data_IF_143757648281
#
_entry.id   IF_143757648281
#
_cell.length_a   1.000
_cell.length_b   1.000
_cell.length_c   1.000
_cell.angle_alpha   90.00
_cell.angle_beta   90.00
_cell.angle_gamma   90.00
#
_symmetry.space_group_name_H-M   'P 1'
#
loop_
_entity.id
_entity.type
_entity.pdbx_description
1 polymer ?
#
# COMPACT_ATOMS: atom_id res chain seq x y z
N UNK A 1 14.59 -6.84 -14.59
CA UNK A 1 13.32 -7.41 -14.50
C UNK A 1 13.35 -9.00 -13.28
N UNK A 2 14.13 -9.69 -13.85
CA UNK A 2 14.39 -11.00 -13.44
C UNK A 2 13.97 -11.09 -11.88
N UNK A 3 15.47 -10.59 -11.01
CA UNK A 3 15.17 -10.41 -9.52
C UNK A 3 14.18 -9.97 -8.61
N UNK A 4 13.27 -8.81 -9.20
CA UNK A 4 12.13 -8.14 -9.11
C UNK A 4 10.80 -8.98 -9.35
N UNK A 5 10.73 -9.56 -10.51
CA UNK A 5 9.57 -10.78 -10.58
C UNK A 5 9.96 -12.52 -9.62
N UNK A 6 11.27 -12.61 -9.15
CA UNK A 6 11.54 -13.62 -7.98
C UNK A 6 11.30 -13.07 -6.99
N UNK A 7 11.39 -11.73 -6.28
CA UNK A 7 11.02 -11.02 -4.77
C UNK A 7 9.67 -11.32 -4.69
N UNK A 8 9.02 -10.64 -6.03
CA UNK A 8 7.70 -10.82 -5.64
C UNK A 8 6.66 -11.74 -5.96
N UNK A 9 6.91 -12.75 -6.95
CA UNK A 9 6.38 -13.83 -7.30
C UNK A 9 6.43 -15.60 -6.67
N UNK A 10 7.93 -15.07 -5.60
CA UNK A 10 8.45 -16.31 -5.49
C UNK A 10 9.74 -16.92 -6.82
N UNK A 11 9.24 -16.42 -7.92
CA UNK A 11 9.90 -17.35 -9.23
C UNK A 11 10.30 -16.32 -10.49
N UNK A 12 10.72 -17.29 -11.07
CA UNK A 12 11.11 -16.87 -12.82
C UNK A 12 10.87 -17.61 -14.06
N UNK A 13 10.35 -17.19 -14.91
CA UNK A 13 10.43 -17.73 -16.48
C UNK A 13 10.97 -16.83 -17.33
N UNK A 14 12.43 -18.21 -18.05
CA UNK A 14 12.10 -17.31 -19.14
C UNK A 14 12.77 -18.24 -19.96
N UNK A 15 12.29 -18.09 -21.58
CA UNK A 15 12.39 -18.78 -22.44
C UNK A 15 13.63 -18.33 -23.52
N UNK A 16 14.43 -18.69 -23.66
CA UNK A 16 15.65 -18.48 -24.53
C UNK A 16 14.95 -18.90 -25.68
N UNK A 17 15.42 -17.97 -27.02
CA UNK A 17 14.46 -17.67 -28.10
C UNK A 17 15.50 -17.87 -28.91
N UNK A 18 15.44 -18.41 -29.96
CA UNK A 18 16.27 -18.37 -31.34
C UNK A 18 16.00 -17.09 -32.53
N UNK A 19 16.55 -16.26 -32.38
CA UNK A 19 15.86 -14.94 -33.60
C UNK A 19 16.83 -14.98 -34.96
N UNK A 20 15.98 -15.58 -35.95
CA UNK A 20 16.50 -15.81 -37.27
C UNK A 20 16.90 -14.30 -38.08
N UNK A 21 16.45 -13.25 -37.61
CA UNK A 21 16.11 -12.39 -38.29
C UNK A 21 17.30 -11.24 -37.79
N UNK A 22 17.70 -11.13 -36.39
CA UNK A 22 18.84 -10.44 -36.18
C UNK A 22 20.22 -10.61 -36.69
N UNK A 23 20.92 -9.60 -37.33
CA UNK A 23 22.21 -9.45 -37.60
C UNK A 23 23.46 -9.40 -36.83
N UNK A 24 22.61 -9.44 -35.19
CA UNK A 24 23.95 -9.34 -34.60
C UNK A 24 24.58 -10.87 -34.42
N UNK A 25 26.05 -10.71 -33.74
CA UNK A 25 26.83 -12.01 -33.76
C UNK A 25 26.31 -12.92 -32.55
N UNK A 26 25.16 -12.91 -31.71
CA UNK A 26 24.71 -13.31 -30.71
C UNK A 26 23.13 -13.31 -31.20
N UNK A 27 22.13 -14.51 -31.73
CA UNK A 27 21.26 -15.04 -31.97
C UNK A 27 20.11 -15.62 -31.09
N UNK A 28 20.61 -15.69 -30.08
CA UNK A 28 20.06 -16.25 -28.52
C UNK A 28 19.50 -15.03 -27.23
N UNK A 29 18.07 -14.78 -27.77
CA UNK A 29 17.59 -13.73 -26.92
C UNK A 29 17.02 -14.66 -25.49
N UNK A 30 16.28 -13.71 -24.53
CA UNK A 30 15.45 -14.32 -23.37
C UNK A 30 14.56 -13.86 -23.44
N UNK A 31 13.17 -14.29 -23.46
CA UNK A 31 11.86 -13.59 -23.28
C UNK A 31 11.73 -14.40 -22.35
N UNK A 32 11.44 -13.21 -21.07
CA UNK A 32 10.46 -13.02 -20.05
C UNK A 32 9.19 -13.01 -19.78
N UNK A 33 8.89 -14.69 -18.83
CA UNK A 33 7.60 -14.92 -19.17
C UNK A 33 7.15 -14.26 -17.61
N UNK A 34 5.55 -13.95 -17.54
CA UNK A 34 4.98 -13.72 -16.58
C UNK A 34 5.19 -14.96 -15.98
N UNK A 35 5.02 -15.44 -14.36
CA UNK A 35 4.77 -16.80 -13.94
C UNK A 35 2.99 -16.79 -13.79
N UNK A 36 2.70 -15.05 -13.59
CA UNK A 36 0.71 -15.14 -13.88
C UNK A 36 0.35 -16.01 -15.10
N UNK A 37 1.16 -16.40 -16.23
CA UNK A 37 0.78 -17.11 -17.53
C UNK A 37 0.88 -18.08 -17.49
N UNK A 38 1.73 -18.75 -16.66
CA UNK A 38 2.02 -20.38 -16.71
C UNK A 38 1.16 -20.78 -15.17
N UNK A 39 0.16 -21.53 -16.44
CA UNK A 39 -1.35 -22.28 -15.65
C UNK A 39 -1.37 -23.35 -16.39
N UNK A 40 -2.77 -24.26 -15.52
CA UNK A 40 -3.37 -25.37 -16.53
C UNK A 40 -4.03 -25.11 -17.39
N UNK A 41 -4.14 -25.87 -18.47
CA UNK A 41 -4.94 -25.35 -19.49
C UNK A 41 -6.58 -25.93 -18.77
N UNK A 42 -7.38 -24.43 -18.98
CA UNK A 42 -9.04 -24.53 -18.67
C UNK A 42 -9.23 -24.59 -17.26
N UNK A 43 -7.83 -23.66 -16.77
CA UNK A 43 -7.82 -23.27 -14.86
C UNK A 43 -8.50 -24.51 -14.55
N UNK A 44 -8.35 -25.53 -14.76
CA UNK A 44 -8.87 -26.93 -14.09
C UNK A 44 -7.86 -27.00 -12.60
N UNK A 45 -8.05 -27.91 -11.74
CA UNK A 45 -7.33 -28.04 -10.38
C UNK A 45 -6.41 -28.68 -10.88
N UNK A 46 -5.78 -28.72 -12.29
CA UNK A 46 -4.81 -30.10 -12.90
C UNK A 46 -4.43 -31.51 -12.25
N UNK A 47 -3.51 -32.58 -12.23
CA UNK A 47 -3.69 -33.65 -12.30
C UNK A 47 -2.15 -34.01 -11.72
N UNK A 48 -2.32 -35.33 -11.50
CA UNK A 48 -0.98 -35.87 -10.95
C UNK A 48 0.28 -35.48 -11.55
N UNK A 49 0.40 -35.37 -13.21
CA UNK A 49 1.33 -34.85 -13.81
C UNK A 49 1.32 -33.80 -14.25
N UNK A 50 0.02 -32.83 -14.14
CA UNK A 50 0.34 -31.11 -14.64
C UNK A 50 -0.37 -30.50 -13.30
N UNK A 51 0.45 -29.76 -12.72
CA UNK A 51 0.38 -28.88 -11.10
C UNK A 51 0.66 -27.38 -11.52
N UNK A 52 -0.34 -26.60 -11.53
CA UNK A 52 -0.17 -25.51 -11.66
C UNK A 52 0.40 -24.79 -12.86
N UNK A 53 0.10 -25.51 -14.18
CA UNK A 53 0.66 -25.04 -15.69
C UNK A 53 1.77 -25.79 -15.74
N UNK A 54 2.61 -26.87 -14.61
CA UNK A 54 4.10 -27.54 -15.29
C UNK A 54 3.51 -28.84 -14.99
N UNK A 55 4.55 -29.47 -16.23
CA UNK A 55 3.67 -31.02 -16.66
C UNK A 55 4.89 -31.50 -15.76
N UNK A 56 4.42 -32.46 -14.77
CA UNK A 56 6.04 -33.50 -14.39
C UNK A 56 5.78 -34.53 -14.29
N UNK A 57 7.35 -35.17 -14.75
CA UNK A 57 7.34 -36.95 -14.32
C UNK A 57 6.88 -37.38 -13.23
N UNK A 58 6.75 -38.79 -13.43
CA UNK A 58 6.40 -39.75 -11.88
C UNK A 58 7.53 -39.38 -11.06
N UNK A 59 8.85 -38.90 -11.46
CA UNK A 59 9.87 -38.73 -10.30
C UNK A 59 9.99 -36.93 -9.81
N UNK A 60 8.82 -36.35 -10.37
CA UNK A 60 8.68 -34.92 -10.06
C UNK A 60 9.54 -34.07 -10.91
N UNK A 61 10.11 -34.57 -11.78
CA UNK A 61 11.00 -33.72 -13.04
C UNK A 61 9.88 -32.81 -13.64
N UNK A 62 10.40 -31.63 -13.75
CA UNK A 62 9.50 -30.76 -14.73
C UNK A 62 9.88 -31.46 -16.38
N UNK A 63 8.60 -31.44 -17.04
CA UNK A 63 8.98 -32.00 -18.65
C UNK A 63 8.34 -30.78 -19.29
N UNK A 64 7.37 -29.72 -19.14
CA UNK A 64 6.65 -29.45 -20.03
C UNK A 64 6.60 -28.00 -19.44
N UNK A 65 5.83 -26.62 -19.47
CA UNK A 65 5.63 -25.62 -19.21
C UNK A 65 4.11 -24.88 -20.13
N UNK A 66 2.97 -24.91 -19.51
CA UNK A 66 1.83 -24.66 -19.92
C UNK A 66 1.64 -22.99 -20.23
N UNK A 67 1.46 -22.33 -20.83
CA UNK A 67 1.91 -20.46 -21.25
C UNK A 67 0.36 -20.27 -21.79
N UNK A 68 -0.64 -19.08 -21.15
CA UNK A 68 -1.17 -18.96 -21.68
C UNK A 68 -1.08 -17.68 -22.73
N UNK A 69 -1.68 -17.96 -24.05
CA UNK A 69 -1.47 -17.08 -24.81
C UNK A 69 -1.67 -15.01 -24.44
N UNK A 70 -0.86 -14.48 -24.62
CA UNK A 70 -1.11 -12.76 -24.13
C UNK A 70 -2.07 -12.45 -25.31
N UNK A 71 -3.25 -12.69 -25.73
CA UNK A 71 -4.05 -11.88 -26.93
C UNK A 71 -4.63 -10.47 -26.47
N UNK A 72 -3.87 -9.16 -27.03
CA UNK A 72 -5.13 -8.15 -26.82
C UNK A 72 -6.61 -8.11 -27.63
N UNK A 73 -7.40 -8.05 -26.88
CA UNK A 73 -8.09 -7.23 -25.57
C UNK A 73 -8.18 -8.32 -24.65
N UNK A 74 -8.29 -9.32 -24.73
CA UNK A 74 -8.63 -10.28 -24.04
C UNK A 74 -7.49 -11.39 -23.34
N UNK A 75 -7.05 -11.05 -22.13
CA UNK A 75 -6.13 -11.48 -21.24
C UNK A 75 -6.44 -12.89 -21.51
N UNK A 76 -5.53 -13.89 -21.75
CA UNK A 76 -5.94 -15.13 -21.90
C UNK A 76 -7.14 -16.25 -22.90
N UNK A 77 -7.17 -16.00 -24.06
CA UNK A 77 -8.18 -16.05 -25.03
C UNK A 77 -8.35 -17.88 -24.94
N UNK A 78 -7.91 -18.49 -23.84
CA UNK A 78 -8.17 -20.04 -23.63
C UNK A 78 -7.25 -20.98 -24.49
N UNK A 79 -5.94 -20.18 -25.07
CA UNK A 79 -5.14 -20.87 -25.57
C UNK A 79 -3.85 -20.94 -24.51
N UNK A 80 -3.60 -22.38 -24.34
CA UNK A 80 -2.27 -22.54 -23.60
C UNK A 80 -0.84 -23.10 -24.66
N UNK A 81 0.29 -22.34 -24.68
CA UNK A 81 1.04 -23.07 -25.59
C UNK A 81 2.07 -23.87 -24.50
N UNK A 82 2.07 -25.38 -25.10
CA UNK A 82 2.80 -26.26 -24.18
C UNK A 82 4.44 -26.10 -24.74
N UNK A 83 5.33 -25.47 -24.14
CA UNK A 83 6.65 -25.76 -24.12
C UNK A 83 7.22 -26.43 -23.32
N UNK A 84 8.46 -27.20 -23.96
CA UNK A 84 9.21 -28.59 -23.13
C UNK A 84 10.23 -27.31 -22.33
N UNK A 85 10.99 -28.30 -21.64
CA UNK A 85 11.76 -27.71 -20.74
C UNK A 85 13.15 -27.77 -21.35
N UNK A 86 13.62 -29.00 -22.10
CA UNK A 86 14.20 -29.35 -22.84
C UNK A 86 14.11 -29.41 -24.72
N UNK A 87 14.45 -28.84 -25.66
CA UNK A 87 14.52 -29.25 -26.58
C UNK A 87 14.84 -31.08 -27.25
N UNK A 88 14.59 -31.19 -27.81
CA UNK A 88 15.05 -32.35 -28.82
C UNK A 88 16.62 -32.42 -29.19
N UNK A 89 17.07 -31.07 -28.99
CA UNK A 89 19.15 -31.03 -28.99
C UNK A 89 18.97 -31.21 -27.71
N UNK A 90 18.67 -30.90 -26.50
CA UNK A 90 19.31 -31.29 -25.42
C UNK A 90 19.48 -29.54 -24.68
N UNK A 91 18.95 -28.45 -25.15
CA UNK A 91 19.32 -27.16 -25.11
C UNK A 91 17.92 -26.62 -24.26
N UNK A 92 17.86 -26.26 -22.84
CA UNK A 92 16.98 -25.95 -22.79
C UNK A 92 15.83 -24.79 -23.52
N UNK A 93 15.06 -25.25 -23.16
CA UNK A 93 13.65 -24.49 -24.18
C UNK A 93 13.28 -23.50 -23.34
N UNK A 94 12.83 -23.93 -21.38
CA UNK A 94 12.40 -23.18 -20.62
C UNK A 94 13.63 -23.01 -19.68
N UNK A 95 13.30 -21.84 -19.01
CA UNK A 95 14.11 -22.20 -17.55
C UNK A 95 13.20 -21.71 -16.51
N UNK A 96 13.17 -22.40 -15.48
CA UNK A 96 12.49 -22.01 -14.23
C UNK A 96 13.27 -21.81 -12.75
N UNK A 97 13.37 -20.82 -12.46
CA UNK A 97 13.98 -20.48 -11.19
C UNK A 97 13.07 -20.33 -10.20
N UNK A 98 13.16 -20.76 -8.81
CA UNK A 98 12.85 -20.67 -7.75
C UNK A 98 13.41 -21.53 -7.01
N UNK A 99 13.24 -21.68 -5.68
CA UNK A 99 13.80 -22.14 -4.22
C UNK A 99 12.45 -22.78 -3.88
N UNK A 100 13.00 -24.16 -3.76
CA UNK A 100 12.51 -25.09 -3.52
C UNK A 100 12.02 -24.87 -1.98
N UNK A 101 10.87 -24.90 -0.99
CA UNK A 101 10.72 -25.39 0.39
C UNK A 101 10.20 -26.59 0.70
N UNK A 102 9.51 -27.55 -0.21
CA UNK A 102 8.33 -28.63 0.16
C UNK A 102 9.06 -29.15 -0.86
N UNK A 103 8.66 -31.23 -0.65
CA UNK A 103 9.29 -31.59 -1.82
C UNK A 103 7.97 -32.13 -2.73
N UNK A 104 8.13 -32.06 -4.14
CA UNK A 104 6.95 -32.15 -4.75
C UNK A 104 6.14 -31.14 -5.13
N UNK A 105 6.67 -29.71 -4.92
CA UNK A 105 6.75 -28.29 -5.23
C UNK A 105 6.97 -28.32 -6.42
N UNK A 106 5.83 -27.38 -7.21
CA UNK A 106 6.42 -27.12 -9.26
C UNK A 106 6.27 -25.64 -9.26
N UNK A 107 6.32 -24.87 -8.18
CA UNK A 107 5.83 -23.65 -8.48
C UNK A 107 6.87 -23.13 -7.21
N UNK A 108 7.34 -21.58 -6.91
CA UNK A 108 8.08 -20.80 -6.18
C UNK A 108 6.92 -19.73 -5.46
N UNK A 109 7.45 -19.82 -4.08
CA UNK A 109 6.44 -19.07 -3.11
C UNK A 109 6.51 -18.00 -3.03
N UNK A 110 6.10 -16.33 -2.99
CA UNK A 110 6.78 -15.36 -2.74
C UNK A 110 7.38 -15.30 -1.24
N UNK A 111 8.69 -15.26 -0.82
CA UNK A 111 9.15 -15.36 0.44
C UNK A 111 9.03 -14.21 1.30
N UNK A 112 7.95 -13.22 0.95
CA UNK A 112 7.71 -12.03 1.70
C UNK A 112 6.31 -12.44 1.97
N UNK A 113 5.70 -13.29 1.93
CA UNK A 113 4.16 -13.57 2.29
C UNK A 113 4.03 -13.58 3.51
N UNK A 114 5.07 -14.32 4.38
CA UNK A 114 5.48 -13.98 5.84
C UNK A 114 5.16 -12.58 6.54
N UNK A 115 5.29 -11.50 5.75
CA UNK A 115 6.12 -10.07 6.41
C UNK A 115 4.73 -9.27 5.79
N UNK A 116 3.52 -9.78 5.11
CA UNK A 116 3.19 -8.92 4.27
C UNK A 116 2.07 -8.34 5.12
N UNK A 117 1.29 -9.02 6.48
CA UNK A 117 0.32 -8.51 6.90
C UNK A 117 0.99 -7.50 7.77
N UNK A 118 1.82 -7.46 8.22
CA UNK A 118 2.95 -6.58 9.09
C UNK A 118 4.01 -5.44 8.03
N UNK A 119 3.95 -5.61 7.06
CA UNK A 119 3.91 -4.13 6.21
C UNK A 119 2.66 -3.52 5.75
N UNK A 120 1.48 -3.99 5.91
CA UNK A 120 0.11 -3.32 5.86
C UNK A 120 -0.10 -3.09 7.36
N UNK A 121 -0.28 -3.40 8.56
CA UNK A 121 -0.23 -2.70 9.64
C UNK A 121 0.75 -1.07 9.84
N UNK A 122 2.27 -1.57 9.43
CA UNK A 122 2.59 -0.84 8.92
C UNK A 122 2.42 1.13 8.54
N UNK A 123 1.41 0.20 7.21
CA UNK A 123 1.24 1.88 6.45
C UNK A 123 -0.02 1.96 7.06
N UNK A 124 -0.93 1.41 7.49
CA UNK A 124 -2.07 2.00 8.09
C UNK A 124 -1.67 2.68 9.63
N UNK A 125 -1.22 2.46 10.27
CA UNK A 125 -0.09 2.98 11.56
C UNK A 125 0.45 4.00 11.38
N UNK A 126 1.37 4.34 10.62
CA UNK A 126 2.01 5.69 9.60
C UNK A 126 0.62 6.17 9.08
N UNK A 127 -0.67 6.11 8.55
CA UNK A 127 -1.35 7.08 8.33
C UNK A 127 -2.33 7.22 9.30
N UNK A 128 -2.42 6.37 10.59
CA UNK A 128 -3.51 7.13 11.70
C UNK A 128 -2.65 7.55 12.66
N UNK A 129 -1.29 7.84 12.59
CA UNK A 129 -0.21 8.87 12.96
C UNK A 129 -0.31 9.95 12.39
N UNK A 130 -0.06 9.97 11.07
CA UNK A 130 -0.58 11.58 10.76
C UNK A 130 -1.85 12.10 10.82
N UNK A 131 -3.12 11.45 10.81
CA UNK A 131 -4.10 11.65 10.84
C UNK A 131 -4.39 12.39 12.44
N UNK A 132 -3.98 11.95 13.07
CA UNK A 132 -4.30 12.05 14.79
C UNK A 132 -2.96 13.36 14.56
N UNK A 133 -2.05 13.51 13.98
CA UNK A 133 -1.06 14.87 14.48
C UNK A 133 -2.02 16.19 13.16
N UNK A 134 -2.96 15.51 12.40
CA UNK A 134 -3.43 16.84 12.01
C UNK A 134 -4.49 17.00 13.05
N UNK A 135 -5.22 16.26 12.89
CA UNK A 135 -6.54 15.92 14.54
C UNK A 135 -5.94 16.94 15.99
N UNK A 136 -4.76 16.51 16.52
CA UNK A 136 -4.33 17.81 17.29
C UNK A 136 -3.65 19.02 16.67
N UNK A 137 -3.28 19.49 15.76
CA UNK A 137 -2.94 20.18 15.31
C UNK A 137 -4.37 21.43 14.94
N UNK A 138 -5.12 21.01 14.66
CA UNK A 138 -6.57 21.49 14.23
C UNK A 138 -7.29 21.82 16.28
N UNK A 139 -7.33 20.92 17.10
CA UNK A 139 -7.82 20.86 17.82
C UNK A 139 -6.56 22.07 19.14
N UNK A 140 -5.53 22.05 18.62
CA UNK A 140 -4.70 23.29 19.45
C UNK A 140 -5.25 24.65 18.68
N UNK A 141 -5.97 24.38 17.94
CA UNK A 141 -6.31 25.35 17.38
C UNK A 141 -7.54 26.20 17.29
N UNK A 142 -8.40 25.58 18.31
CA UNK A 142 -9.88 25.58 18.78
C UNK A 142 -10.15 26.63 20.02
N UNK A 143 -10.73 27.46 19.63
CA UNK A 143 -10.83 28.38 20.81
C UNK A 143 -11.66 28.22 21.61
N UNK A 144 -11.79 28.21 23.39
CA UNK A 144 -12.58 28.31 23.90
C UNK A 144 -13.06 29.54 24.14
N UNK A 145 -14.26 29.97 24.22
CA UNK A 145 -15.06 30.99 24.50
C UNK A 145 -15.62 30.74 26.13
N UNK A 146 -15.31 31.85 26.63
CA UNK A 146 -16.01 31.91 28.38
C UNK A 146 -17.69 32.49 28.12
N UNK A 147 -18.57 31.81 27.55
CA UNK A 147 -19.69 31.51 27.59
C UNK A 147 -20.42 30.92 28.89
N UNK A 148 -20.15 31.64 29.73
CA UNK A 148 -20.96 31.34 31.09
C UNK A 148 -21.85 30.41 30.77
N UNK A 149 -22.38 29.13 30.87
CA UNK A 149 -23.05 28.11 30.27
C UNK A 149 -24.83 28.45 30.68
N UNK A 150 -25.01 29.34 32.09
CA UNK A 150 -25.98 29.44 32.91
C UNK A 150 -26.44 30.89 32.09
N UNK A 151 -25.44 32.03 31.30
CA UNK A 151 -25.85 32.63 30.36
C UNK A 151 -26.54 32.43 29.09
N UNK A 152 -26.20 31.67 28.65
CA UNK A 152 -26.31 30.91 27.57
C UNK A 152 -27.75 30.20 27.12
N UNK A 153 -27.85 29.84 28.52
CA UNK A 153 -29.36 28.97 28.65
C UNK A 153 -30.24 30.18 28.99
N UNK A 154 -30.27 30.88 30.29
CA UNK A 154 -31.17 32.51 29.87
C UNK A 154 -31.72 32.88 28.45
N UNK A 155 -30.17 33.45 27.65
CA UNK A 155 -30.47 34.11 26.47
C UNK A 155 -31.38 33.06 25.33
N UNK A 156 -31.50 31.43 25.22
CA UNK A 156 -32.26 30.67 25.22
C UNK A 156 -33.24 30.49 25.42
N UNK A 157 -34.18 30.42 26.88
CA UNK A 157 -35.14 30.04 27.47
C UNK A 157 -35.90 31.22 27.17
N UNK A 158 -35.31 32.64 26.82
CA UNK A 158 -35.79 33.98 27.27
C UNK A 158 -36.47 34.69 26.14
N UNK A 159 -36.83 34.47 24.95
CA UNK A 159 -37.24 35.65 24.09
C UNK A 159 -38.46 34.99 23.28
N UNK A 160 -39.38 36.20 23.46
CA UNK A 160 -40.52 36.45 22.81
C UNK A 160 -40.23 36.72 21.82
N UNK A 161 -40.88 36.35 20.53
CA UNK A 161 -40.71 36.02 18.81
C UNK A 161 -40.69 38.13 18.21
N UNK A 162 -40.54 39.36 19.17
CA UNK A 162 -41.09 40.66 18.43
C UNK A 162 -40.40 41.59 18.82
N UNK A 163 -39.13 41.37 18.97
CA UNK A 163 -37.50 42.65 19.21
C UNK A 163 -36.93 42.68 18.00
N UNK A 164 -36.74 43.53 17.05
CA UNK A 164 -35.49 43.63 16.02
C UNK A 164 -34.20 44.13 16.91
N UNK A 165 -33.98 44.35 18.38
CA UNK A 165 -33.29 44.89 19.10
C UNK A 165 -32.41 43.56 19.77
N UNK A 166 -32.44 42.17 19.20
CA UNK A 166 -32.00 41.43 20.07
C UNK A 166 -30.35 41.39 20.02
N UNK A 167 -29.84 41.15 21.23
CA UNK A 167 -28.68 41.75 21.63
C UNK A 167 -27.55 40.26 21.25
N UNK A 168 -28.01 39.37 21.47
CA UNK A 168 -27.35 38.05 20.82
C UNK A 168 -27.06 38.74 19.33
N UNK A 169 -28.02 39.19 18.32
CA UNK A 169 -27.56 39.77 16.65
C UNK A 169 -26.55 40.51 17.14
N UNK A 170 -26.71 41.77 17.63
CA UNK A 170 -25.59 42.20 17.61
C UNK A 170 -24.22 42.00 18.06
N UNK A 171 -24.47 41.18 19.06
CA UNK A 171 -23.07 40.60 19.49
C UNK A 171 -22.20 39.78 18.13
N UNK A 172 -23.36 39.15 17.75
CA UNK A 172 -22.58 38.04 16.73
C UNK A 172 -22.17 38.82 15.19
N UNK A 173 -23.11 40.20 14.94
CA UNK A 173 -22.83 40.84 14.16
C UNK A 173 -21.43 41.47 14.42
N UNK A 174 -21.04 41.40 16.31
CA UNK A 174 -19.48 42.00 16.64
C UNK A 174 -18.51 41.05 16.28
N UNK A 175 -19.00 39.90 16.72
CA UNK A 175 -18.13 38.46 16.29
C UNK A 175 -17.78 38.58 14.84
N UNK A 176 -19.03 38.77 13.94
CA UNK A 176 -18.14 38.47 12.53
C UNK A 176 -17.26 39.23 12.05
N UNK A 177 -17.53 40.67 12.45
CA UNK A 177 -17.00 42.28 11.88
C UNK A 177 -15.59 41.81 11.85
N UNK A 178 -15.39 41.62 13.73
CA UNK A 178 -14.05 41.66 14.41
C UNK A 178 -13.35 40.45 13.60
N UNK A 179 -13.74 39.10 13.26
CA UNK A 179 -12.74 38.37 13.10
C UNK A 179 -12.77 38.65 11.02
N UNK A 180 -13.68 39.22 10.47
CA UNK A 180 -13.64 39.63 8.92
C UNK A 180 -12.28 40.71 8.94
N UNK A 181 -12.17 41.41 10.20
CA UNK A 181 -11.56 42.54 9.85
C UNK A 181 -9.96 41.90 9.52
N UNK A 182 -9.70 41.34 11.25
CA UNK A 182 -8.09 41.50 11.62
C UNK A 182 -7.99 40.19 11.42
N UNK A 183 -7.62 39.62 10.75
CA UNK A 183 -6.64 38.68 9.65
C UNK A 183 -5.33 38.98 9.92
N UNK A 184 -4.49 38.65 10.96
CA UNK A 184 -3.35 38.94 10.63
C UNK A 184 -2.32 37.57 10.47
N UNK A 185 -1.86 37.93 9.23
CA UNK A 185 -0.74 36.65 8.49
C UNK A 185 0.46 37.05 9.10
N UNK A 186 1.19 36.07 9.41
CA UNK A 186 2.43 35.65 10.11
C UNK A 186 3.26 34.68 9.08
N UNK A 187 3.86 35.16 8.02
CA UNK A 187 4.80 33.56 7.57
C UNK A 187 3.95 32.28 6.70
N UNK A 188 2.73 33.21 6.36
CA UNK A 188 1.95 32.63 5.79
C UNK A 188 0.92 31.17 6.70
N UNK A 189 0.78 31.61 7.90
CA UNK A 189 -0.03 30.75 8.72
C UNK A 189 -1.14 31.87 9.29
N UNK A 190 -2.41 31.63 9.45
CA UNK A 190 -3.33 32.54 9.59
C UNK A 190 -3.52 32.61 11.44
N UNK A 191 -2.75 33.59 12.04
CA UNK A 191 -3.07 33.60 13.47
C UNK A 191 -4.44 34.46 14.16
N UNK A 192 -5.33 33.39 14.24
CA UNK A 192 -6.48 34.20 15.02
C UNK A 192 -6.13 35.15 15.83
N UNK A 193 -6.45 36.60 15.32
CA UNK A 193 -7.05 37.38 16.56
C UNK A 193 -7.86 37.22 17.42
N UNK A 194 -8.42 37.22 18.58
CA UNK A 194 -9.10 36.80 19.63
C UNK A 194 -10.04 37.48 19.62
N UNK A 195 -11.25 37.53 20.30
CA UNK A 195 -11.85 38.87 20.96
C UNK A 195 -11.72 38.68 22.70
N UNK A 196 -11.66 39.87 22.84
CA UNK A 196 -11.19 40.79 24.18
C UNK A 196 -12.01 39.78 25.09
N UNK A 197 -11.23 39.25 26.15
CA UNK A 197 -12.36 37.81 27.01
C UNK A 197 -11.67 36.67 26.54
N UNK A 198 -11.87 36.41 25.40
CA UNK A 198 -11.09 35.01 25.16
C UNK A 198 -9.72 34.04 25.30
N UNK A 199 -9.43 33.50 25.77
CA UNK A 199 -8.28 33.30 26.16
C UNK A 199 -7.27 31.95 25.44
N UNK A 200 -6.38 31.96 24.98
CA UNK A 200 -6.03 31.16 23.84
C UNK A 200 -5.10 30.03 24.41
N UNK A 201 -5.95 29.02 24.93
CA UNK A 201 -4.85 28.15 25.87
C UNK A 201 -4.47 27.36 24.57
N UNK A 202 -2.77 26.81 24.18
CA UNK A 202 -2.35 25.97 23.27
C UNK A 202 -2.28 25.01 24.37
N UNK A 203 -3.46 24.46 23.99
CA UNK A 203 -3.31 22.93 24.33
C UNK A 203 -2.15 22.22 24.02
N UNK A 204 -0.78 22.15 23.96
CA UNK A 204 0.11 21.60 23.27
C UNK A 204 -0.19 19.71 23.54
N UNK A 205 -0.46 19.20 22.56
CA UNK A 205 -0.85 18.04 22.95
C UNK A 205 0.61 17.38 23.55
N UNK A 206 0.02 16.79 24.78
CA UNK A 206 1.38 16.04 25.68
C UNK A 206 1.75 15.16 25.06
N UNK A 207 3.29 14.82 24.26
CA UNK A 207 3.83 14.14 23.79
C UNK A 207 3.28 12.41 22.75
N UNK A 208 2.31 12.36 22.06
CA UNK A 208 2.37 11.65 21.26
C UNK A 208 3.36 10.28 20.49
N UNK A 209 4.47 10.74 21.08
CA UNK A 209 5.97 10.20 20.58
C UNK A 209 6.32 9.47 21.57
N UNK A 210 5.91 9.32 22.86
CA UNK A 210 6.19 7.75 23.85
C UNK A 210 6.41 6.54 23.72
N UNK A 211 6.11 6.04 22.73
CA UNK A 211 6.03 4.33 21.99
C UNK A 211 6.06 4.30 20.56
N UNK A 212 5.33 5.37 19.37
CA UNK A 212 5.80 4.99 17.92
C UNK A 212 6.97 5.02 17.44
N UNK A 213 8.23 4.98 17.92
CA UNK A 213 9.19 5.39 17.41
C UNK A 213 10.08 3.78 17.95
N UNK A 214 9.58 3.48 19.20
CA UNK A 214 9.97 2.00 19.34
C UNK A 214 8.57 0.97 18.93
N UNK A 215 7.30 1.15 18.48
CA UNK A 215 6.39 -0.18 17.53
C UNK A 215 6.69 0.23 16.39
N UNK A 216 7.19 1.24 16.16
CA UNK A 216 7.61 1.00 14.30
C UNK A 216 9.17 0.59 13.78
N UNK A 217 10.24 0.66 15.33
CA UNK A 217 11.15 0.20 15.10
C UNK A 217 11.41 -1.41 15.59
N UNK A 218 10.40 -1.88 16.11
CA UNK A 218 9.83 -3.11 16.31
C UNK A 218 8.86 -3.93 14.99
N UNK A 219 8.53 -3.25 14.69
CA UNK A 219 8.03 -3.69 13.35
C UNK A 219 8.63 -3.39 12.09
N UNK A 220 9.77 -2.62 12.06
CA UNK A 220 10.43 -2.37 10.55
C UNK A 220 11.41 -3.87 11.15
N UNK A 221 12.17 -4.14 12.73
CA UNK A 221 13.09 -5.03 12.74
C UNK A 221 12.29 -6.67 12.63
N UNK A 222 10.81 -6.54 12.73
CA UNK A 222 10.11 -8.28 12.40
C UNK A 222 9.99 -8.04 10.80
N UNK A 223 9.94 -6.41 10.23
CA UNK A 223 10.04 -7.25 8.81
C UNK A 223 11.38 -7.63 7.55
N UNK A 224 12.71 -7.07 8.77
CA UNK A 224 14.02 -7.18 7.99
C UNK A 224 14.36 -8.88 8.37
N UNK A 225 13.80 -9.20 9.63
CA UNK A 225 13.80 -10.71 9.77
C UNK A 225 13.28 -11.44 8.98
N UNK A 226 12.28 -11.02 8.75
CA UNK A 226 10.91 -12.08 7.62
C UNK A 226 11.72 -11.60 6.08
N UNK A 227 12.37 -10.14 5.71
CA UNK A 227 13.17 -10.23 4.68
C UNK A 227 14.57 -11.57 4.68
N UNK A 228 14.84 -11.55 5.87
CA UNK A 228 16.47 -12.07 5.97
C UNK A 228 17.50 -10.98 5.73
N UNK A 229 17.53 -9.80 6.03
CA UNK A 229 18.44 -8.54 6.08
C UNK A 229 18.03 -7.98 7.23
N UNK A 230 19.24 -7.69 7.35
CA UNK A 230 19.52 -6.51 9.18
C UNK A 230 18.84 -5.34 8.49
N UNK A 231 18.27 -5.20 10.04
CA UNK A 231 17.24 -3.98 10.44
C UNK A 231 18.50 -2.69 9.65
N UNK A 232 19.73 -2.50 10.14
CA UNK A 232 20.36 -1.36 9.51
C UNK A 232 20.40 -1.59 7.74
N UNK A 233 20.06 -2.53 6.96
CA UNK A 233 20.07 -2.47 5.49
C UNK A 233 18.89 -2.34 4.98
N UNK A 234 17.61 -2.06 5.58
CA UNK A 234 16.42 -2.02 5.32
C UNK A 234 16.29 -0.46 5.18
#
# INVERSE_FOLDING_TARGET
EGVGVHAFNGEIFVQPVWDTETTQLFRTRFKAVSPKRVDTPGHGMGNRFLRAGVEVDRYGRAVAYHICEDDFPFSGSGRWERIPRELPTGRPAMLHIFEPVEDGQTRGANQFYSVMERLKMLDSLQATHLQSAIVKAMYAATIESELDTEKAFEYIAGAPQEQKDNPLINILEKFSSWYDTNNVTLGGVKIPHLFPGDDLKLQTAQDSDNGFSALEQALLRYIAAGLGVSYEQL
#
